data_IF_124396502184
#
_entry.id   IF_124396502184
#
_cell.length_a   1.000
_cell.length_b   1.000
_cell.length_c   1.000
_cell.angle_alpha   90.00
_cell.angle_beta   90.00
_cell.angle_gamma   90.00
#
_symmetry.space_group_name_H-M   'P 1'
#
loop_
_entity.id
_entity.type
_entity.pdbx_description
1 polymer ?
#
# COMPACT_ATOMS: atom_id res chain seq x y z
N UNK A 1 -20.89 28.19 2.45
CA UNK A 1 -19.56 28.30 3.06
C UNK A 1 -19.22 26.56 3.37
N UNK A 2 -18.10 26.91 3.50
CA UNK A 2 -17.17 25.32 3.67
C UNK A 2 -16.90 25.28 5.25
N UNK A 3 -17.27 24.13 6.24
CA UNK A 3 -16.99 23.83 7.18
C UNK A 3 -16.31 22.16 7.20
N UNK A 4 -15.70 22.22 7.83
CA UNK A 4 -14.68 20.69 8.44
C UNK A 4 -15.23 19.95 9.42
N UNK A 5 -15.43 18.64 9.19
CA UNK A 5 -15.82 17.69 10.21
C UNK A 5 -14.98 16.67 10.33
N UNK A 6 -14.85 15.92 11.72
CA UNK A 6 -14.28 15.16 11.80
C UNK A 6 -15.18 14.02 12.87
N UNK A 7 -14.92 13.17 12.00
CA UNK A 7 -15.89 12.09 12.36
C UNK A 7 -15.17 9.92 12.23
N UNK A 8 -15.23 9.28 13.50
CA UNK A 8 -15.24 7.98 12.94
C UNK A 8 -16.13 7.12 12.02
N UNK A 9 -15.63 6.48 11.66
CA UNK A 9 -16.33 5.54 10.41
C UNK A 9 -17.90 5.36 11.06
N UNK A 10 -17.59 4.44 12.44
CA UNK A 10 -19.26 4.12 13.02
C UNK A 10 -20.11 5.38 13.34
N UNK A 11 -19.50 6.42 13.48
CA UNK A 11 -20.37 7.42 13.61
C UNK A 11 -20.95 8.14 12.54
N UNK A 12 -20.22 7.95 11.30
CA UNK A 12 -21.05 8.24 10.06
C UNK A 12 -22.16 7.78 9.56
N UNK A 13 -22.96 8.82 9.61
CA UNK A 13 -24.69 8.38 9.59
C UNK A 13 -25.18 8.27 7.90
N UNK A 14 -25.93 7.44 7.88
CA UNK A 14 -26.65 6.91 6.49
C UNK A 14 -26.64 8.22 5.72
N UNK A 15 -27.42 9.37 6.12
CA UNK A 15 -26.90 10.35 5.54
C UNK A 15 -25.81 10.96 4.31
N UNK A 16 -24.84 10.88 5.50
CA UNK A 16 -23.66 11.03 5.34
C UNK A 16 -22.67 10.18 4.40
N UNK A 17 -22.68 9.01 4.71
CA UNK A 17 -22.68 7.61 4.05
C UNK A 17 -22.65 8.11 2.62
N UNK A 18 -24.21 8.18 1.84
CA UNK A 18 -24.51 8.61 0.46
C UNK A 18 -24.13 9.42 -0.06
N UNK A 19 -23.90 11.22 0.56
CA UNK A 19 -22.71 11.83 0.20
C UNK A 19 -21.30 11.34 0.22
N UNK A 20 -21.04 10.91 0.68
CA UNK A 20 -19.67 10.40 0.38
C UNK A 20 -19.20 9.60 -0.63
N UNK A 21 -20.36 8.40 -0.91
CA UNK A 21 -20.21 7.61 -1.69
C UNK A 21 -20.14 8.73 -2.91
N UNK A 22 -21.38 9.28 -2.72
CA UNK A 22 -21.52 9.91 -4.46
C UNK A 22 -20.07 10.54 -4.65
N UNK A 23 -19.62 11.68 -3.79
CA UNK A 23 -18.38 12.39 -3.71
C UNK A 23 -17.24 11.84 -4.21
N UNK A 24 -17.31 10.41 -3.47
CA UNK A 24 -16.12 9.30 -3.39
C UNK A 24 -15.99 9.21 -5.20
N UNK A 25 -16.52 8.37 -5.72
CA UNK A 25 -17.10 7.53 -7.02
C UNK A 25 -16.83 8.68 -7.86
N UNK A 26 -17.19 9.93 -7.79
CA UNK A 26 -16.57 11.13 -8.85
C UNK A 26 -15.14 11.40 -9.23
N UNK A 27 -15.13 11.38 -7.19
CA UNK A 27 -13.28 11.89 -7.55
C UNK A 27 -12.51 10.71 -8.22
N UNK A 28 -13.23 9.41 -8.13
CA UNK A 28 -12.19 8.76 -8.64
C UNK A 28 -12.57 7.73 -9.84
N UNK A 29 -13.41 8.14 -10.37
CA UNK A 29 -14.20 7.28 -11.13
C UNK A 29 -14.73 6.23 -11.00
N UNK A 30 -15.06 5.88 -9.51
CA UNK A 30 -15.18 3.90 -9.08
C UNK A 30 -16.89 4.32 -9.29
N UNK A 31 -17.21 3.03 -8.44
CA UNK A 31 -18.90 2.89 -7.93
C UNK A 31 -18.95 1.53 -6.75
N UNK A 32 -18.25 2.47 -5.74
CA UNK A 32 -18.19 1.86 -4.53
C UNK A 32 -20.01 2.04 -4.22
N UNK A 33 -20.32 1.16 -3.02
CA UNK A 33 -21.48 1.21 -2.10
C UNK A 33 -21.42 1.89 -0.64
N UNK A 34 -22.81 2.12 -0.47
CA UNK A 34 -22.16 2.82 0.91
C UNK A 34 -21.90 1.14 1.65
N UNK A 35 -22.33 0.03 1.68
CA UNK A 35 -22.02 -0.91 2.17
C UNK A 35 -20.33 -0.82 2.25
N UNK A 36 -19.76 -0.72 1.27
CA UNK A 36 -18.47 -1.35 1.04
C UNK A 36 -17.63 -0.03 1.94
N UNK A 37 -17.87 1.16 2.28
CA UNK A 37 -17.83 2.04 2.90
C UNK A 37 -17.16 1.69 4.38
N UNK A 38 -17.83 0.97 5.14
CA UNK A 38 -17.56 0.52 6.96
C UNK A 38 -16.52 -0.36 6.35
N UNK A 39 -16.62 -1.72 5.44
CA UNK A 39 -15.79 -3.15 5.55
C UNK A 39 -14.38 -2.19 4.87
N UNK A 40 -14.28 -0.90 4.07
CA UNK A 40 -13.35 -0.86 3.24
C UNK A 40 -12.03 0.00 4.37
N UNK A 41 -13.37 0.60 5.28
CA UNK A 41 -12.08 1.50 6.36
C UNK A 41 -12.25 0.90 8.00
N UNK A 42 -12.09 -0.57 7.93
CA UNK A 42 -11.92 -0.96 8.95
C UNK A 42 -10.61 -0.80 9.69
N UNK A 43 -10.35 -0.83 10.69
CA UNK A 43 -9.10 -1.02 11.24
C UNK A 43 -8.60 -1.92 12.58
N UNK A 44 -7.73 -2.35 13.42
CA UNK A 44 -7.47 -2.68 14.65
C UNK A 44 -8.74 -2.42 15.58
N UNK A 45 -8.76 -1.36 15.53
CA UNK A 45 -9.76 0.19 16.77
C UNK A 45 -11.00 -0.48 16.33
N UNK A 46 -11.45 -1.21 15.21
CA UNK A 46 -12.95 -1.43 14.47
C UNK A 46 -13.42 -0.01 14.04
N UNK A 47 -12.72 1.23 13.90
CA UNK A 47 -13.03 2.21 12.94
C UNK A 47 -11.53 3.15 12.69
N UNK A 48 -11.69 4.20 11.39
CA UNK A 48 -10.82 5.20 10.99
C UNK A 48 -11.37 6.03 11.05
N UNK A 49 -10.63 7.33 11.08
CA UNK A 49 -10.42 8.61 10.89
C UNK A 49 -11.23 9.65 9.69
N UNK A 50 -12.20 10.09 9.23
CA UNK A 50 -11.93 10.96 8.67
C UNK A 50 -12.56 12.63 8.59
N UNK A 51 -11.91 13.29 8.02
CA UNK A 51 -12.00 14.53 8.35
C UNK A 51 -12.93 15.03 6.38
N UNK A 52 -14.23 15.55 6.93
CA UNK A 52 -15.13 15.55 5.89
C UNK A 52 -15.08 17.24 5.36
N UNK A 53 -14.43 17.56 4.02
CA UNK A 53 -15.12 18.60 3.82
C UNK A 53 -16.40 18.74 2.77
N UNK A 54 -17.18 20.27 3.87
CA UNK A 54 -18.67 20.05 3.70
C UNK A 54 -19.33 21.69 3.08
N UNK A 55 -19.77 21.74 1.93
CA UNK A 55 -20.18 22.52 1.35
C UNK A 55 -21.40 22.01 1.10
N UNK A 56 -22.36 23.67 1.47
CA UNK A 56 -23.82 23.74 1.73
C UNK A 56 -24.80 22.06 1.47
N UNK A 57 -24.08 21.33 3.14
CA UNK A 57 -24.57 20.25 3.64
C UNK A 57 -23.97 18.56 2.83
N UNK A 58 -23.42 19.18 1.60
CA UNK A 58 -22.77 18.12 0.49
C UNK A 58 -21.11 17.58 0.85
N UNK A 59 -20.74 16.55 0.86
CA UNK A 59 -19.33 16.19 1.30
C UNK A 59 -18.76 16.36 -0.08
N UNK A 60 -17.79 17.37 -0.22
CA UNK A 60 -17.27 18.05 -1.12
C UNK A 60 -15.75 17.44 -1.26
N UNK A 61 -14.88 16.90 -0.11
CA UNK A 61 -13.55 16.55 -0.43
C UNK A 61 -13.70 15.53 1.10
N UNK A 62 -12.34 14.66 1.29
CA UNK A 62 -12.20 14.13 2.09
C UNK A 62 -10.79 13.95 2.60
N UNK A 63 -10.41 13.42 3.80
CA UNK A 63 -8.74 12.64 3.99
C UNK A 63 -9.79 11.77 5.04
N UNK A 64 -9.27 10.47 4.54
CA UNK A 64 -9.10 8.96 5.24
C UNK A 64 -7.72 8.89 6.81
N UNK A 65 -8.05 8.56 7.70
CA UNK A 65 -6.78 7.82 8.11
C UNK A 65 -7.23 6.55 8.85
N UNK A 66 -6.48 5.35 8.52
CA UNK A 66 -6.79 4.09 8.90
C UNK A 66 -5.42 4.17 9.66
N UNK A 67 -5.77 3.47 11.40
CA UNK A 67 -4.78 2.82 12.04
C UNK A 67 -4.40 1.88 11.52
N UNK A 68 -3.57 1.60 12.02
CA UNK A 68 -2.28 0.26 11.48
C UNK A 68 -1.11 0.39 12.76
N UNK A 69 -1.54 -1.22 13.32
CA UNK A 69 -0.51 -1.85 14.27
C UNK A 69 1.38 -1.57 13.71
N UNK A 70 1.67 -1.50 14.07
CA UNK A 70 3.31 -1.54 13.97
C UNK A 70 4.09 -2.18 15.09
N UNK A 71 5.33 -2.51 15.22
CA UNK A 71 6.49 -3.56 15.87
C UNK A 71 7.90 -2.14 15.73
N UNK A 72 8.42 -1.14 16.28
CA UNK A 72 9.39 -0.93 16.31
C UNK A 72 10.52 -1.22 17.52
N UNK A 73 11.58 -1.79 17.14
CA UNK A 73 12.49 -3.09 18.54
C UNK A 73 11.68 -3.66 18.58
N UNK A 74 10.66 -4.54 18.61
CA UNK A 74 9.50 -5.20 19.17
C UNK A 74 8.92 -4.47 20.22
N UNK A 75 8.80 -3.31 20.28
CA UNK A 75 7.44 -1.98 20.76
C UNK A 75 6.71 -2.39 19.99
N UNK A 76 5.38 -2.57 20.19
CA UNK A 76 4.09 -1.88 19.79
C UNK A 76 4.26 -0.52 19.41
N UNK A 77 3.84 0.27 18.35
CA UNK A 77 3.26 1.40 18.08
C UNK A 77 2.06 1.81 17.31
N UNK A 78 1.64 2.47 17.15
CA UNK A 78 0.50 3.00 16.28
C UNK A 78 1.06 3.91 15.20
N UNK A 79 0.63 3.68 14.15
CA UNK A 79 0.59 4.87 12.87
C UNK A 79 -0.90 4.38 12.41
N UNK A 80 -1.17 5.47 11.28
CA UNK A 80 -1.86 6.55 10.62
C UNK A 80 -1.42 6.16 9.28
N UNK A 81 -2.63 4.87 8.80
CA UNK A 81 -2.32 5.20 7.42
C UNK A 81 -3.21 6.09 6.76
N UNK A 82 -2.77 7.29 5.57
CA UNK A 82 -3.73 8.54 4.66
C UNK A 82 -3.87 7.44 3.95
N UNK A 83 -5.32 7.65 3.24
CA UNK A 83 -5.93 7.03 2.26
C UNK A 83 -7.21 7.62 1.71
N UNK A 84 -7.63 8.10 0.73
CA UNK A 84 -8.51 8.09 -0.17
C UNK A 84 -8.65 9.91 0.35
N UNK A 85 -8.10 10.43 0.12
CA UNK A 85 -7.73 12.08 -0.16
C UNK A 85 -8.02 11.98 -0.98
N UNK A 86 -9.36 13.43 -1.18
CA UNK A 86 -9.85 13.85 -2.34
C UNK A 86 -10.28 15.80 -2.05
N UNK A 87 -10.42 16.10 -2.84
CA UNK A 87 -11.36 17.78 -2.84
C UNK A 87 -12.04 17.70 -4.32
N UNK A 88 -13.05 17.44 -4.57
CA UNK A 88 -14.09 17.76 -5.77
C UNK A 88 -13.47 19.05 -6.38
N UNK A 89 -13.35 19.16 -7.88
CA UNK A 89 -12.33 20.13 -8.61
C UNK A 89 -13.25 21.31 -8.35
N UNK A 90 -14.62 21.61 -7.93
CA UNK A 90 -15.05 23.40 -7.75
C UNK A 90 -14.71 23.71 -6.04
N UNK A 91 -14.24 23.12 -5.94
CA UNK A 91 -13.77 23.37 -4.33
C UNK A 91 -12.19 23.47 -3.96
N UNK A 92 -11.38 23.12 -5.01
CA UNK A 92 -10.28 23.23 -4.80
C UNK A 92 -8.87 24.89 -5.08
N UNK A 93 -10.18 25.88 -5.11
CA UNK A 93 -9.79 26.87 -5.26
C UNK A 93 -8.99 27.41 -3.88
N UNK A 94 -9.17 26.55 -2.85
CA UNK A 94 -8.34 27.62 -1.59
C UNK A 94 -7.30 26.02 -1.18
N UNK A 95 -6.39 26.56 -1.23
CA UNK A 95 -5.36 25.74 -1.30
C UNK A 95 -4.76 24.62 0.04
N UNK A 96 -5.09 25.58 1.00
CA UNK A 96 -5.60 24.95 2.34
C UNK A 96 -6.67 24.39 2.42
N UNK A 97 -7.25 24.28 2.15
CA UNK A 97 -8.36 22.73 2.67
C UNK A 97 -7.98 21.75 2.88
N UNK A 98 -7.14 20.72 2.21
CA UNK A 98 -6.73 19.96 2.57
C UNK A 98 -5.84 19.65 3.81
N UNK A 99 -4.82 20.77 3.66
CA UNK A 99 -4.06 21.11 4.99
C UNK A 99 -5.12 21.12 6.70
N UNK A 100 -5.97 22.21 6.57
CA UNK A 100 -7.32 22.18 7.46
C UNK A 100 -7.84 20.99 7.86
N UNK A 101 -8.03 20.18 6.85
CA UNK A 101 -8.91 18.66 7.33
C UNK A 101 -7.98 17.59 7.60
N UNK A 102 -6.52 17.76 7.30
CA UNK A 102 -5.81 16.69 8.05
C UNK A 102 -5.20 17.52 9.51
N UNK A 103 -5.29 18.94 9.42
CA UNK A 103 -4.59 19.59 10.96
C UNK A 103 -5.86 19.02 12.10
N UNK A 104 -7.20 19.35 11.50
CA UNK A 104 -8.35 18.90 12.18
C UNK A 104 -8.43 17.37 13.18
N UNK A 105 -7.51 16.33 11.89
CA UNK A 105 -7.86 14.75 12.68
C UNK A 105 -6.33 15.02 13.65
N UNK A 106 -5.83 15.55 13.30
CA UNK A 106 -4.15 15.37 14.62
C UNK A 106 -4.34 15.29 15.76
N UNK A 107 -5.32 16.15 16.61
CA UNK A 107 -5.85 16.17 18.07
C UNK A 107 -6.39 14.34 18.50
N UNK A 108 -7.56 13.92 17.19
CA UNK A 108 -8.03 12.69 17.33
C UNK A 108 -7.01 11.46 17.27
N UNK A 109 -6.32 11.89 16.60
CA UNK A 109 -5.27 10.39 16.04
C UNK A 109 -3.78 10.64 17.48
N UNK A 110 -3.71 12.04 17.97
CA UNK A 110 -2.70 12.00 19.03
C UNK A 110 -3.94 11.33 20.39
N UNK A 111 -4.53 11.55 20.45
CA UNK A 111 -5.58 11.07 21.80
C UNK A 111 -5.90 9.44 21.63
N UNK A 112 -5.84 8.55 20.35
CA UNK A 112 -5.95 7.01 20.11
C UNK A 112 -4.26 6.84 20.20
N UNK A 113 -3.78 7.76 20.99
CA UNK A 113 -2.09 7.33 20.87
C UNK A 113 -1.40 6.88 19.39
N UNK A 114 -1.75 7.51 18.49
CA UNK A 114 -1.18 7.27 16.88
C UNK A 114 0.48 8.66 17.23
N UNK A 115 0.98 7.61 16.78
CA UNK A 115 2.46 8.14 17.04
C UNK A 115 2.94 8.83 15.52
N UNK A 116 2.37 8.50 14.43
CA UNK A 116 2.84 9.27 13.40
C UNK A 116 1.29 8.80 12.03
N UNK A 117 1.80 9.42 11.05
CA UNK A 117 0.98 8.91 10.22
C UNK A 117 1.84 9.41 8.39
N UNK A 118 1.18 7.96 8.02
CA UNK A 118 2.27 7.76 6.43
C UNK A 118 1.18 7.63 5.85
N UNK A 119 1.46 8.08 4.06
CA UNK A 119 1.03 8.15 2.97
C UNK A 119 1.88 8.00 1.85
N UNK A 120 1.68 7.53 0.40
CA UNK A 120 2.07 7.33 -0.29
C UNK A 120 1.32 8.06 -1.51
N UNK A 121 1.59 9.56 -1.53
CA UNK A 121 1.13 10.34 -2.16
C UNK A 121 1.36 10.17 -4.09
N UNK A 122 0.60 10.55 -5.30
CA UNK A 122 0.73 10.28 -6.52
C UNK A 122 1.92 11.61 -6.93
N UNK A 123 2.35 11.42 -7.94
CA UNK A 123 3.59 12.13 -7.94
C UNK A 123 3.17 13.93 -8.12
N UNK A 124 2.06 13.90 -8.59
CA UNK A 124 1.08 15.25 -9.00
C UNK A 124 1.04 16.15 -7.28
N UNK A 125 0.32 15.29 -6.16
CA UNK A 125 0.16 16.08 -4.55
C UNK A 125 1.43 15.62 -3.95
N UNK A 126 2.49 15.21 -4.30
CA UNK A 126 3.84 14.97 -3.52
C UNK A 126 4.38 15.93 -3.00
N UNK A 127 4.60 17.03 -3.85
CA UNK A 127 4.82 18.36 -4.04
C UNK A 127 3.88 19.10 -2.70
N UNK A 128 2.50 18.50 -2.64
CA UNK A 128 1.84 19.58 -1.52
C UNK A 128 1.56 19.23 -0.49
N UNK A 129 2.22 17.71 0.00
CA UNK A 129 2.38 16.97 1.03
C UNK A 129 4.04 18.11 1.63
N UNK A 130 4.85 17.51 0.98
CA UNK A 130 6.48 18.36 1.50
C UNK A 130 6.09 19.46 1.69
N UNK A 131 6.00 20.38 0.64
CA UNK A 131 6.19 21.39 0.92
C UNK A 131 5.56 22.29 1.78
N UNK A 132 3.90 21.98 1.64
CA UNK A 132 2.94 22.91 2.65
C UNK A 132 2.39 22.45 3.48
N UNK A 133 1.94 21.01 3.59
CA UNK A 133 2.05 20.19 4.84
C UNK A 133 3.16 19.75 5.63
N UNK A 134 4.70 19.85 5.31
CA UNK A 134 5.86 19.98 5.81
C UNK A 134 5.58 18.17 6.42
N UNK A 135 5.61 17.36 5.46
CA UNK A 135 5.40 15.83 5.41
C UNK A 135 7.15 15.33 5.37
N UNK A 136 7.65 14.47 5.96
CA UNK A 136 8.79 13.88 5.50
C UNK A 136 9.10 13.07 4.77
N UNK A 137 10.00 13.14 3.41
CA UNK A 137 10.35 11.62 2.68
C UNK A 137 11.43 10.84 3.37
N UNK A 138 10.54 9.68 3.52
CA UNK A 138 11.15 8.58 4.20
C UNK A 138 11.98 7.72 3.16
N UNK A 139 11.56 7.91 1.69
CA UNK A 139 12.18 7.36 0.47
C UNK A 139 11.07 6.77 -0.45
N UNK A 140 11.50 6.47 -2.01
CA UNK A 140 10.82 5.49 -2.47
C UNK A 140 10.33 4.47 -3.03
N UNK A 141 9.30 3.73 -3.16
CA UNK A 141 9.21 2.09 -2.86
C UNK A 141 9.43 1.96 -4.54
N UNK A 142 9.89 0.55 -4.39
CA UNK A 142 10.80 0.27 -5.91
C UNK A 142 9.90 -0.87 -6.27
N UNK A 143 9.89 -0.74 -7.79
CA UNK A 143 9.42 -1.76 -9.03
C UNK A 143 10.14 -3.19 -8.64
N UNK A 144 9.55 -4.36 -8.27
CA UNK A 144 10.34 -5.42 -8.35
C UNK A 144 9.93 -6.28 -9.67
N UNK A 145 10.04 -6.87 -10.24
CA UNK A 145 9.61 -7.38 -11.11
C UNK A 145 10.11 -9.05 -11.37
N UNK A 146 9.22 -10.12 -11.29
CA UNK A 146 9.54 -11.34 -12.08
C UNK A 146 8.75 -11.80 -13.36
N UNK A 147 9.24 -11.97 -14.04
CA UNK A 147 8.84 -11.99 -15.43
C UNK A 147 8.64 -13.62 -15.91
N UNK A 148 7.40 -14.12 -16.19
CA UNK A 148 6.72 -15.17 -16.28
C UNK A 148 6.68 -15.90 -17.88
N UNK A 149 5.90 -14.52 -18.35
CA UNK A 149 6.16 -15.09 -19.87
C UNK A 149 6.11 -14.12 -21.28
N UNK A 150 7.43 -13.67 -21.67
CA UNK A 150 7.87 -12.70 -22.60
C UNK A 150 6.95 -12.67 -23.72
N UNK A 151 6.52 -14.05 -24.28
CA UNK A 151 5.45 -14.07 -25.52
C UNK A 151 4.11 -13.61 -25.16
N UNK A 152 3.62 -13.27 -24.06
CA UNK A 152 2.55 -12.46 -23.25
C UNK A 152 1.29 -13.85 -24.02
N UNK A 153 1.62 -14.65 -23.63
CA UNK A 153 0.83 -16.03 -23.49
C UNK A 153 0.25 -16.40 -24.60
N UNK A 154 1.17 -15.69 -25.95
CA UNK A 154 0.62 -15.75 -27.80
C UNK A 154 0.96 -17.60 -28.22
N UNK A 155 2.33 -18.20 -27.37
CA UNK A 155 2.22 -19.37 -27.26
C UNK A 155 1.94 -20.20 -26.52
N UNK A 156 0.66 -19.97 -25.47
CA UNK A 156 0.73 -20.83 -24.63
C UNK A 156 1.95 -21.48 -23.35
N UNK A 157 1.41 -22.44 -22.91
CA UNK A 157 2.11 -22.94 -22.19
C UNK A 157 3.74 -22.90 -22.31
N UNK A 158 4.20 -22.89 -23.63
CA UNK A 158 5.43 -22.83 -23.90
C UNK A 158 6.15 -21.69 -23.70
N UNK A 159 5.20 -20.58 -24.10
CA UNK A 159 6.01 -19.46 -23.47
C UNK A 159 6.38 -19.43 -22.69
N UNK A 160 6.49 -20.06 -21.34
CA UNK A 160 6.69 -20.03 -19.78
C UNK A 160 7.62 -20.92 -19.72
N UNK A 161 7.82 -21.46 -20.33
CA UNK A 161 9.35 -22.97 -20.60
C UNK A 161 10.17 -22.09 -21.58
N UNK A 162 10.41 -21.63 -22.44
CA UNK A 162 10.98 -20.77 -23.31
C UNK A 162 11.37 -19.56 -22.28
N UNK A 163 10.66 -19.03 -22.00
CA UNK A 163 10.92 -17.85 -20.82
C UNK A 163 11.93 -18.17 -20.21
N UNK A 164 11.57 -18.93 -18.84
CA UNK A 164 12.54 -19.38 -18.11
C UNK A 164 14.23 -19.94 -18.36
N UNK A 165 13.89 -20.84 -19.90
CA UNK A 165 15.22 -21.57 -20.21
C UNK A 165 16.30 -19.78 -20.61
N UNK A 166 15.21 -18.88 -21.45
CA UNK A 166 16.50 -17.38 -21.67
C UNK A 166 16.51 -16.96 -20.55
N UNK A 167 15.87 -16.82 -19.31
CA UNK A 167 15.88 -15.60 -18.29
C UNK A 167 16.98 -16.76 -17.11
N UNK A 168 17.35 -18.30 -17.57
CA UNK A 168 18.07 -19.05 -16.65
C UNK A 168 19.67 -18.07 -16.28
N UNK A 169 20.32 -18.00 -17.39
CA UNK A 169 21.73 -17.07 -17.04
C UNK A 169 21.20 -16.19 -16.41
N UNK A 170 20.46 -15.39 -16.92
CA UNK A 170 20.02 -14.11 -15.75
C UNK A 170 19.49 -14.18 -14.56
N UNK A 171 18.66 -15.26 -14.11
CA UNK A 171 18.31 -15.52 -12.69
C UNK A 171 19.54 -15.85 -11.76
N UNK A 172 20.55 -16.71 -12.32
CA UNK A 172 21.60 -17.01 -12.02
C UNK A 172 22.56 -16.23 -11.42
N UNK A 173 23.10 -14.81 -12.40
CA UNK A 173 23.83 -13.70 -12.24
C UNK A 173 23.23 -12.82 -11.06
N UNK A 174 21.98 -12.77 -11.07
CA UNK A 174 21.34 -12.04 -9.94
C UNK A 174 21.66 -12.88 -8.65
N UNK A 175 21.02 -14.54 -8.16
CA UNK A 175 21.52 -14.97 -7.28
C UNK A 175 22.43 -15.00 -6.98
N UNK A 176 23.76 -14.98 -7.85
CA UNK A 176 25.53 -14.62 -7.30
C UNK A 176 25.01 -13.32 -6.69
N UNK A 177 24.56 -12.25 -7.18
CA UNK A 177 25.12 -10.58 -7.28
C UNK A 177 24.39 -10.72 -5.67
N UNK A 178 22.85 -11.08 -5.22
CA UNK A 178 22.41 -11.00 -4.09
C UNK A 178 23.12 -12.10 -3.23
N UNK A 179 23.45 -13.50 -3.56
CA UNK A 179 23.98 -13.89 -2.43
C UNK A 179 24.76 -13.71 -0.88
N UNK A 180 24.85 -12.34 -1.16
CA UNK A 180 26.40 -11.61 -0.23
C UNK A 180 25.68 -10.38 0.41
N UNK A 181 24.73 -10.18 -0.32
CA UNK A 181 23.46 -9.00 0.63
C UNK A 181 23.11 -9.08 1.98
N UNK A 182 23.86 -8.50 3.12
CA UNK A 182 23.20 -8.66 4.18
C UNK A 182 21.78 -8.64 4.72
N UNK A 183 21.32 -9.09 5.25
CA UNK A 183 19.58 -8.40 5.43
C UNK A 183 19.89 -7.89 6.49
N UNK A 184 19.33 -6.44 6.06
CA UNK A 184 18.72 -5.56 6.78
C UNK A 184 17.56 -5.75 7.41
N UNK A 185 17.91 -6.31 8.86
CA UNK A 185 16.54 -6.80 9.80
C UNK A 185 15.92 -5.27 9.70
N UNK A 186 14.53 -5.73 9.44
CA UNK A 186 13.42 -4.44 8.95
C UNK A 186 13.15 -4.36 11.01
N UNK A 187 13.67 -3.22 11.13
CA UNK A 187 13.02 -2.44 12.30
C UNK A 187 11.75 -2.20 12.78
N UNK A 188 11.15 -1.39 11.51
CA UNK A 188 9.58 -1.43 11.59
C UNK A 188 9.03 -2.15 10.74
N UNK A 189 8.13 -2.96 11.32
CA UNK A 189 7.19 -3.61 11.07
C UNK A 189 5.76 -3.67 11.63
N UNK A 190 4.93 -4.08 9.77
CA UNK A 190 3.69 -4.01 10.16
C UNK A 190 2.73 -5.59 10.86
N UNK A 191 1.62 -5.02 11.93
CA UNK A 191 1.73 -6.31 13.00
C UNK A 191 0.37 -7.08 11.90
N UNK A 192 0.81 -8.41 11.31
CA UNK A 192 -0.13 -9.35 10.48
C UNK A 192 -1.04 -9.83 11.53
N UNK A 193 -1.54 -9.61 11.84
CA UNK A 193 -2.85 -10.14 13.21
C UNK A 193 -3.80 -10.77 11.59
N UNK A 194 -4.63 -11.35 11.96
CA UNK A 194 -5.51 -12.39 11.31
C UNK A 194 -6.86 -11.31 10.92
N UNK A 195 -7.09 -10.33 12.03
CA UNK A 195 -7.84 -8.92 11.96
C UNK A 195 -7.60 -8.08 10.68
N UNK A 196 -6.43 -8.05 10.91
CA UNK A 196 -5.59 -7.17 9.62
C UNK A 196 -5.76 -7.35 8.10
N UNK A 197 -5.95 -8.69 8.44
CA UNK A 197 -5.88 -9.46 6.81
C UNK A 197 -7.73 -9.24 6.51
N UNK A 198 -8.23 -9.80 7.32
CA UNK A 198 -9.66 -9.88 6.86
C UNK A 198 -10.16 -8.53 6.61
N UNK A 199 -9.86 -7.08 7.35
CA UNK A 199 -10.06 -5.79 6.84
C UNK A 199 -9.16 -5.01 5.95
N UNK A 200 -8.36 -5.70 5.28
CA UNK A 200 -6.99 -5.73 4.44
C UNK A 200 -7.24 -5.79 3.17
N UNK A 201 -8.06 -7.02 2.91
CA UNK A 201 -8.25 -8.09 1.83
C UNK A 201 -9.21 -8.40 1.68
N UNK A 202 -9.49 -8.32 0.11
CA UNK A 202 -10.77 -8.47 -0.67
C UNK A 202 -10.86 -9.89 -0.97
N UNK A 203 -12.46 -10.01 -1.17
CA UNK A 203 -12.66 -11.62 -2.24
C UNK A 203 -12.07 -11.74 -3.50
N UNK A 204 -11.52 -11.10 -3.82
CA UNK A 204 -10.78 -11.38 -5.18
C UNK A 204 -9.28 -11.56 -5.03
N UNK A 205 -8.84 -11.27 -3.69
CA UNK A 205 -7.26 -11.54 -3.29
C UNK A 205 -7.27 -12.69 -2.92
N UNK A 206 -6.09 -13.56 -3.56
CA UNK A 206 -5.89 -14.90 -3.20
C UNK A 206 -5.08 -15.05 -2.62
N UNK A 207 -4.54 -16.39 -1.53
CA UNK A 207 -4.08 -16.50 -0.47
C UNK A 207 -3.31 -18.12 -0.93
N UNK A 208 -2.12 -18.21 -0.77
CA UNK A 208 -1.19 -19.21 -0.87
C UNK A 208 -0.85 -19.17 0.46
N UNK A 209 -1.10 -20.73 0.99
CA UNK A 209 0.46 -21.21 2.37
C UNK A 209 1.04 -22.03 2.16
N UNK A 210 1.79 -21.95 2.36
CA UNK A 210 2.92 -22.67 2.23
C UNK A 210 4.41 -23.30 3.75
N UNK A 211 4.65 -24.09 3.82
CA UNK A 211 5.23 -23.80 5.28
C UNK A 211 5.23 -23.01 6.15
N UNK A 212 4.20 -22.59 6.80
CA UNK A 212 4.29 -21.47 7.67
C UNK A 212 4.62 -19.92 6.88
N UNK A 213 4.41 -20.23 5.92
CA UNK A 213 4.59 -18.88 5.04
C UNK A 213 3.45 -18.76 4.41
N UNK A 214 3.07 -17.36 4.68
CA UNK A 214 1.68 -16.78 3.83
C UNK A 214 1.97 -15.93 2.93
N UNK A 215 1.52 -15.85 2.18
CA UNK A 215 1.49 -15.18 0.76
C UNK A 215 0.31 -14.52 0.17
N UNK A 216 -0.14 -13.11 -0.14
CA UNK A 216 -0.97 -12.20 -0.82
C UNK A 216 -0.97 -11.78 -1.83
N UNK A 217 -1.87 -12.37 -3.01
CA UNK A 217 -1.76 -11.58 -4.66
C UNK A 217 -3.16 -11.36 -4.87
N UNK A 218 -3.07 -10.68 -6.03
CA UNK A 218 -4.32 -10.21 -7.19
C UNK A 218 -3.63 -10.31 -8.39
N UNK A 219 -4.58 -10.94 -9.49
CA UNK A 219 -4.71 -11.02 -10.61
C UNK A 219 -4.83 -9.82 -11.24
N UNK A 220 -4.71 -9.03 -12.24
CA UNK A 220 -4.84 -7.82 -12.84
C UNK A 220 -4.65 -7.86 -14.06
N UNK A 221 -4.94 -6.87 -15.02
CA UNK A 221 -4.13 -6.09 -16.16
C UNK A 221 -3.39 -5.01 -15.80
N UNK A 222 -2.19 -4.94 -16.75
CA UNK A 222 -1.33 -3.47 -16.56
C UNK A 222 -1.27 -3.39 -18.06
N UNK A 223 -1.60 -2.36 -18.84
CA UNK A 223 -1.31 -1.95 -20.01
C UNK A 223 -1.40 -3.28 -21.20
N UNK A 224 -2.53 -3.95 -21.32
CA UNK A 224 -3.11 -5.25 -21.85
C UNK A 224 -2.36 -6.64 -21.30
N UNK A 225 -1.21 -6.52 -20.47
CA UNK A 225 -0.58 -7.63 -19.97
C UNK A 225 -1.17 -8.32 -18.66
N UNK A 226 -1.35 -9.66 -18.81
CA UNK A 226 -2.00 -10.24 -17.37
C UNK A 226 -0.84 -10.03 -16.14
N UNK A 227 -1.26 -9.79 -14.79
CA UNK A 227 -0.29 -9.08 -13.69
C UNK A 227 -0.29 -9.97 -12.60
N UNK A 228 0.02 -10.54 -11.90
CA UNK A 228 -0.11 -10.79 -10.79
C UNK A 228 0.72 -10.05 -9.76
N UNK A 229 0.04 -8.98 -9.26
CA UNK A 229 0.76 -8.28 -8.03
C UNK A 229 0.39 -8.78 -6.78
N UNK A 230 1.82 -9.09 -6.48
CA UNK A 230 2.31 -9.35 -5.40
C UNK A 230 1.95 -8.23 -3.91
N UNK A 231 0.50 -8.76 -3.05
CA UNK A 231 0.44 -7.75 -2.09
C UNK A 231 1.18 -7.69 -1.06
N UNK A 232 1.13 -8.80 -0.39
CA UNK A 232 2.26 -9.27 0.85
C UNK A 232 2.82 -10.59 1.11
N UNK A 233 3.76 -10.63 1.92
CA UNK A 233 4.31 -11.57 2.29
C UNK A 233 4.79 -11.82 3.34
N UNK A 234 4.28 -12.81 4.03
CA UNK A 234 4.36 -13.26 5.99
C UNK A 234 5.50 -14.46 5.73
N UNK A 235 6.54 -14.05 6.68
CA UNK A 235 7.45 -15.71 7.17
C UNK A 235 6.66 -15.57 8.69
N UNK A 236 6.70 -17.10 9.21
CA UNK A 236 6.69 -17.35 10.82
C UNK A 236 8.20 -18.07 10.79
N UNK A 237 9.21 -18.00 10.33
CA UNK A 237 10.16 -18.98 9.80
C UNK A 237 11.51 -18.38 9.81
N UNK A 238 11.63 -17.19 9.21
CA UNK A 238 12.82 -16.77 8.91
C UNK A 238 13.66 -17.20 7.29
N UNK A 239 13.27 -17.69 6.78
CA UNK A 239 13.95 -18.75 5.68
C UNK A 239 12.76 -18.57 4.53
N UNK A 240 12.79 -17.31 3.99
CA UNK A 240 12.07 -16.49 3.30
C UNK A 240 11.99 -16.63 1.57
N UNK A 241 13.19 -17.15 1.64
CA UNK A 241 13.52 -17.19 0.01
C UNK A 241 13.03 -18.14 -0.98
N UNK A 242 12.82 -19.22 -0.04
CA UNK A 242 12.67 -20.87 -0.62
C UNK A 242 11.10 -20.95 -0.92
N UNK A 243 10.59 -20.23 0.09
CA UNK A 243 9.06 -20.12 0.45
C UNK A 243 8.29 -19.29 -0.66
N UNK A 244 9.13 -18.14 -0.61
CA UNK A 244 8.93 -16.94 -1.97
C UNK A 244 8.72 -17.45 -3.51
N UNK A 245 9.78 -18.49 -3.71
CA UNK A 245 9.96 -19.62 -4.79
C UNK A 245 9.12 -20.32 -5.20
N UNK A 246 8.91 -20.69 -4.30
CA UNK A 246 7.39 -22.14 -4.24
C UNK A 246 6.01 -21.37 -4.78
N UNK A 247 5.96 -20.14 -3.54
CA UNK A 247 4.77 -19.49 -4.50
C UNK A 247 4.69 -18.80 -5.68
N UNK A 248 5.72 -17.94 -5.96
CA UNK A 248 6.25 -17.47 -7.71
C UNK A 248 5.78 -18.44 -8.36
N UNK A 249 6.37 -20.14 -8.30
CA UNK A 249 6.37 -20.87 -9.01
C UNK A 249 4.52 -21.67 -8.82
N UNK A 250 3.86 -21.32 -7.86
CA UNK A 250 2.99 -21.80 -7.54
C UNK A 250 1.88 -20.98 -8.68
N UNK A 251 2.53 -19.68 -8.50
CA UNK A 251 1.14 -18.56 -9.38
C UNK A 251 1.70 -18.97 -10.92
N UNK A 252 3.17 -18.82 -11.09
CA UNK A 252 3.46 -19.52 -12.98
C UNK A 252 2.39 -20.63 -13.22
N UNK A 253 2.43 -21.53 -12.47
CA UNK A 253 1.14 -22.64 -12.82
C UNK A 253 -0.27 -22.19 -12.71
N UNK A 254 -0.24 -22.08 -11.90
CA UNK A 254 -2.06 -21.66 -12.26
C UNK A 254 -2.72 -20.57 -12.23
N UNK A 255 -1.90 -19.67 -12.82
CA UNK A 255 -2.34 -18.26 -13.82
C UNK A 255 -1.49 -18.25 -14.76
N UNK A 256 -2.93 -17.67 -15.71
CA UNK A 256 -2.10 -17.31 -17.29
C UNK A 256 -1.69 -15.38 -16.99
N UNK A 257 -0.33 -15.62 -16.77
CA UNK A 257 -0.08 -14.16 -16.21
C UNK A 257 1.19 -14.24 -17.01
N UNK A 258 1.77 -12.93 -17.16
CA UNK A 258 3.35 -12.87 -18.26
C UNK A 258 4.34 -11.89 -16.86
N UNK A 259 3.53 -11.46 -16.04
CA UNK A 259 4.46 -10.90 -14.97
C UNK A 259 3.66 -11.42 -13.48
N UNK A 260 4.38 -11.10 -12.49
CA UNK A 260 4.41 -10.88 -11.20
C UNK A 260 5.29 -9.60 -11.13
N UNK A 261 4.40 -9.14 -10.06
CA UNK A 261 5.08 -7.26 -9.76
C UNK A 261 4.81 -7.21 -8.57
N UNK A 262 6.16 -7.09 -7.90
CA UNK A 262 6.25 -6.48 -6.46
C UNK A 262 5.87 -5.03 -6.04
N UNK A 263 5.94 -3.99 -5.12
CA UNK A 263 5.78 -2.72 -4.95
C UNK A 263 6.47 -3.10 -3.48
N UNK A 264 7.25 -2.48 -3.33
CA UNK A 264 7.73 -2.33 -2.01
C UNK A 264 8.87 -2.62 -1.26
N UNK A 265 9.33 -2.85 -0.11
CA UNK A 265 10.82 -3.54 1.03
C UNK A 265 10.65 -4.85 1.37
N UNK A 266 10.36 -5.39 0.33
CA UNK A 266 10.76 -7.21 1.25
C UNK A 266 12.44 -7.38 1.80
N UNK A 267 11.62 -8.13 2.75
CA UNK A 267 13.13 -8.50 3.77
C UNK A 267 13.73 -9.45 2.78
N UNK A 268 13.47 -9.94 1.69
CA UNK A 268 14.41 -11.52 1.09
C UNK A 268 15.59 -11.12 0.13
N UNK A 269 16.30 -12.03 0.06
CA UNK A 269 17.21 -12.14 -1.45
C UNK A 269 16.25 -12.50 -2.28
N UNK A 270 15.90 -11.37 -3.47
CA UNK A 270 14.79 -11.92 -4.71
C UNK A 270 15.48 -11.97 -5.55
N UNK A 271 16.38 -13.03 -5.68
CA UNK A 271 17.06 -13.44 -7.17
C UNK A 271 16.03 -13.74 -7.75
N UNK A 272 14.76 -13.89 -7.74
CA UNK A 272 13.62 -13.55 -9.11
C UNK A 272 13.06 -12.52 -9.20
N UNK A 273 13.30 -11.91 -8.51
CA UNK A 273 12.98 -9.71 -9.30
C UNK A 273 13.99 -9.46 -9.76
N UNK A 274 13.79 -8.69 -10.10
CA UNK A 274 14.62 -7.62 -10.97
C UNK A 274 13.91 -6.54 -10.18
N UNK A 275 14.45 -5.77 -9.81
CA UNK A 275 14.18 -4.09 -9.45
C UNK A 275 14.44 -3.51 -11.04
N UNK A 276 13.18 -3.02 -11.13
CA UNK A 276 12.92 -2.02 -12.10
C UNK A 276 13.93 -0.46 -12.05
N UNK A 277 14.50 -0.31 -13.19
CA UNK A 277 15.18 0.79 -13.46
C UNK A 277 14.51 2.31 -13.18
N UNK A 278 14.85 2.79 -12.57
CA UNK A 278 13.95 4.09 -12.25
C UNK A 278 13.51 5.05 -13.42
N UNK A 279 13.91 5.23 -14.59
CA UNK A 279 13.41 5.59 -15.85
C UNK A 279 12.14 4.86 -16.26
N UNK A 280 12.60 3.48 -16.04
CA UNK A 280 11.06 2.65 -16.27
C UNK A 280 9.62 2.58 -15.61
N UNK A 281 10.24 2.81 -14.65
CA UNK A 281 8.71 3.02 -13.42
C UNK A 281 8.06 3.94 -14.05
N UNK A 282 6.36 3.19 -13.88
CA UNK A 282 5.26 3.81 -14.10
C UNK A 282 5.04 5.15 -13.59
N UNK A 283 5.63 5.35 -12.71
CA UNK A 283 5.25 6.63 -11.55
C UNK A 283 6.39 6.28 -10.49
N UNK A 284 6.30 7.59 -9.92
CA UNK A 284 7.68 7.62 -8.48
C UNK A 284 5.82 7.11 -7.21
N UNK A 285 6.69 6.64 -6.46
CA UNK A 285 6.19 6.43 -5.26
C UNK A 285 6.76 6.36 -4.19
N UNK A 286 6.58 7.83 -3.87
CA UNK A 286 7.36 8.10 -2.39
C UNK A 286 6.55 7.98 -1.06
N UNK A 287 6.92 7.48 -0.33
CA UNK A 287 6.57 7.26 1.12
C UNK A 287 6.79 8.23 1.63
N UNK A 288 5.88 9.23 2.53
CA UNK A 288 5.79 10.29 3.62
C UNK A 288 5.08 10.15 4.45
N UNK A 289 6.47 10.19 5.91
CA UNK A 289 5.39 10.49 6.92
C UNK A 289 5.41 11.97 7.85
N UNK A 290 4.36 12.16 8.82
CA UNK A 290 4.33 13.00 9.74
C UNK A 290 4.62 12.92 10.85
N UNK A 291 5.07 13.34 11.80
CA UNK A 291 5.56 12.32 12.77
C UNK A 291 4.60 13.46 14.20
N UNK A 292 3.87 12.64 14.98
CA UNK A 292 2.77 12.85 15.44
C UNK A 292 3.27 13.53 17.32
N UNK A 293 4.16 12.30 17.59
CA UNK A 293 4.40 12.83 19.04
C UNK A 293 5.92 13.12 19.16
N UNK A 294 6.59 13.86 18.32
CA UNK A 294 8.43 14.20 17.51
C UNK A 294 9.56 12.89 18.16
N UNK A 295 8.72 11.86 18.00
CA UNK A 295 9.47 10.92 17.74
C UNK A 295 10.64 10.86 16.80
N UNK A 296 12.06 11.51 16.99
CA UNK A 296 13.32 11.55 15.98
C UNK A 296 13.81 10.46 15.23
N UNK A 297 13.37 9.45 15.88
CA UNK A 297 13.93 7.49 15.44
C UNK A 297 13.12 7.44 14.37
N UNK A 298 11.78 7.70 14.08
CA UNK A 298 11.09 7.48 12.61
C UNK A 298 11.47 8.67 11.93
N UNK A 299 11.41 9.67 11.78
CA UNK A 299 12.00 10.54 10.92
C UNK A 299 13.35 10.84 10.19
N UNK A 300 14.45 9.73 11.13
CA UNK A 300 15.51 9.83 10.69
C UNK A 300 15.74 8.08 9.42
N UNK A 301 14.56 6.74 9.77
CA UNK A 301 14.54 5.33 9.51
C UNK A 301 14.37 5.78 8.01
N UNK A 302 15.94 5.06 7.64
CA UNK A 302 15.62 5.15 5.90
C UNK A 302 14.26 4.06 5.74
N UNK A 303 13.82 4.18 4.27
CA UNK A 303 12.86 3.25 4.14
C UNK A 303 13.15 1.91 4.08
N UNK A 304 14.17 1.78 3.65
CA UNK A 304 14.83 0.26 3.57
C UNK A 304 15.00 -0.34 4.96
N UNK A 305 14.66 -0.16 6.18
CA UNK A 305 14.42 -0.85 7.64
C UNK A 305 13.10 -0.90 7.55
N UNK A 306 11.67 -0.46 6.69
CA UNK A 306 10.39 -0.72 6.66
C UNK A 306 10.59 -1.94 6.26
N UNK A 307 8.89 -2.55 6.50
CA UNK A 307 8.62 -3.90 6.04
C UNK A 307 7.23 -3.22 5.72
N UNK A 308 7.78 -2.80 4.39
CA UNK A 308 6.70 -2.20 3.33
C UNK A 308 6.25 -3.25 2.20
N UNK A 309 4.81 -3.11 2.26
CA UNK A 309 3.99 -3.98 1.16
C UNK A 309 3.25 -3.13 0.44
N UNK A 310 2.36 -3.79 -0.60
CA UNK A 310 1.59 -2.92 -1.10
C UNK A 310 0.31 -2.84 0.23
N UNK A 311 0.13 -3.86 1.04
CA UNK A 311 -1.00 -3.45 1.85
C UNK A 311 -0.93 -2.53 2.66
N UNK A 312 0.31 -2.04 2.69
CA UNK A 312 0.53 -0.77 3.49
C UNK A 312 0.32 0.64 3.16
N UNK A 313 -0.23 0.42 2.10
CA UNK A 313 -0.59 1.84 1.28
C UNK A 313 -2.04 1.90 0.29
N UNK A 314 -2.13 0.87 -0.54
CA UNK A 314 -2.74 0.55 -1.67
C UNK A 314 -3.24 -0.75 -1.30
N UNK A 315 -4.51 -1.29 -2.08
CA UNK A 315 -4.99 -2.46 -1.95
C UNK A 315 -5.95 -2.66 -3.21
N UNK A 316 -5.11 -3.09 -3.99
CA UNK A 316 -6.04 -3.22 -5.81
C UNK A 316 -7.05 -4.16 -5.83
#
# INVERSE_FOLDING_TARGET
>A
MTRIEVVQTDEVTSSELQNYTEAFNLAFNLSISPKDFRSKYKSFLGFSFHSFLISEEEIVGSVTVIPMEYKLHNKTIFGGLIVDVFILPEHRSDPFHLLKMYRSLKPFLIQENITFSIAVPNKNVSTYWTKIMRFNTLGELDYNISIVDIFLGRIGHLGGILTSLLLAPLHLCNYVLTKGTNRNLKVMQLVRSSDFYEHRLKDTHKRILFRGHELHYVVGKERNVNVAFLLDFSSRLGDDANALRAAVKYIKNEERISLILFIGQLNLNQYLFWKLPKFLEPQKLPVIIDNLDNNDELLNMPLDLWDFTLLNYDVR
#
